data_IF_181231303661
#
_entry.id   IF_181231303661
#
_cell.length_a   1.000
_cell.length_b   1.000
_cell.length_c   1.000
_cell.angle_alpha   90.00
_cell.angle_beta   90.00
_cell.angle_gamma   90.00
#
_symmetry.space_group_name_H-M   'P 1'
#
loop_
_entity.id
_entity.type
_entity.pdbx_description
1 polymer ?
#
# COMPACT_ATOMS: atom_id res chain seq x y z
N UNK A 1 -48.43 -67.96 -66.94
CA UNK A 1 -48.50 -67.83 -65.77
C UNK A 1 -47.89 -68.40 -64.56
N UNK A 2 -46.78 -67.38 -64.01
CA UNK A 2 -45.77 -68.11 -63.16
C UNK A 2 -45.65 -66.65 -62.05
N UNK A 3 -47.10 -66.79 -60.98
CA UNK A 3 -46.60 -65.71 -59.45
C UNK A 3 -45.29 -65.78 -59.08
N UNK A 4 -44.80 -65.31 -59.35
CA UNK A 4 -43.52 -64.99 -57.81
C UNK A 4 -43.70 -63.99 -56.86
N UNK A 5 -44.00 -65.03 -55.71
CA UNK A 5 -44.29 -64.64 -54.57
C UNK A 5 -43.00 -63.85 -53.95
N UNK A 6 -42.34 -62.56 -53.68
CA UNK A 6 -40.78 -62.14 -52.95
C UNK A 6 -41.64 -61.74 -51.27
N UNK A 7 -40.60 -62.34 -50.74
CA UNK A 7 -40.69 -62.43 -49.19
C UNK A 7 -40.76 -60.95 -48.75
N UNK A 8 -41.02 -60.81 -47.57
CA UNK A 8 -41.95 -59.69 -46.83
C UNK A 8 -40.13 -59.20 -46.30
N UNK A 9 -40.03 -57.98 -46.67
CA UNK A 9 -38.76 -57.29 -46.19
C UNK A 9 -38.64 -57.19 -44.45
N UNK A 10 -37.91 -57.43 -43.60
CA UNK A 10 -37.63 -56.87 -42.60
C UNK A 10 -37.41 -55.96 -42.05
N UNK A 11 -38.25 -54.85 -40.87
CA UNK A 11 -38.47 -53.86 -40.64
C UNK A 11 -36.72 -53.25 -39.78
N UNK A 12 -36.33 -52.66 -39.94
CA UNK A 12 -35.24 -52.26 -39.54
C UNK A 12 -35.91 -51.10 -38.41
N UNK A 13 -35.16 -51.83 -37.07
CA UNK A 13 -35.04 -50.91 -36.25
C UNK A 13 -35.05 -49.25 -35.64
N UNK A 14 -36.26 -48.90 -35.56
CA UNK A 14 -36.30 -47.44 -35.33
C UNK A 14 -35.53 -46.87 -34.11
N UNK A 15 -34.73 -46.07 -34.12
CA UNK A 15 -33.59 -44.99 -33.28
C UNK A 15 -34.99 -45.00 -32.25
N UNK A 16 -34.68 -45.34 -30.91
CA UNK A 16 -35.12 -45.03 -29.77
C UNK A 16 -34.60 -43.49 -29.31
N UNK A 17 -35.62 -42.87 -29.47
CA UNK A 17 -35.55 -41.09 -29.50
C UNK A 17 -35.45 -40.83 -27.55
N UNK A 18 -33.76 -40.75 -27.52
CA UNK A 18 -33.15 -40.14 -25.75
C UNK A 18 -34.57 -38.88 -25.67
N UNK A 19 -34.99 -38.77 -24.87
CA UNK A 19 -35.94 -37.57 -23.85
C UNK A 19 -34.66 -36.78 -23.39
N UNK A 20 -34.66 -35.69 -24.67
CA UNK A 20 -33.82 -34.48 -24.33
C UNK A 20 -34.12 -33.77 -23.19
N UNK A 21 -33.85 -34.23 -22.02
CA UNK A 21 -34.68 -33.22 -20.56
C UNK A 21 -33.96 -31.78 -20.69
N UNK A 22 -34.93 -30.62 -21.57
CA UNK A 22 -35.23 -29.50 -21.56
C UNK A 22 -35.06 -28.67 -20.04
N UNK A 23 -34.05 -27.85 -19.82
CA UNK A 23 -33.99 -27.01 -18.81
C UNK A 23 -35.88 -26.26 -18.53
N UNK A 24 -35.96 -26.22 -16.88
CA UNK A 24 -37.61 -25.62 -16.93
C UNK A 24 -36.83 -24.04 -16.97
N UNK A 25 -38.03 -23.29 -17.44
CA UNK A 25 -38.04 -21.77 -17.51
C UNK A 25 -37.60 -21.03 -15.88
N UNK A 26 -38.22 -21.71 -15.23
CA UNK A 26 -38.34 -21.57 -13.25
C UNK A 26 -37.03 -22.38 -12.87
N UNK A 27 -36.26 -23.42 -13.47
CA UNK A 27 -34.83 -23.71 -12.95
C UNK A 27 -33.53 -22.58 -13.34
N UNK A 28 -33.98 -21.94 -14.47
CA UNK A 28 -32.95 -21.11 -14.80
C UNK A 28 -33.18 -19.45 -14.75
N UNK A 29 -34.47 -19.18 -14.12
CA UNK A 29 -34.76 -18.09 -13.72
C UNK A 29 -34.32 -17.90 -11.98
N UNK A 30 -34.36 -18.93 -11.10
CA UNK A 30 -33.67 -19.24 -9.71
C UNK A 30 -32.10 -19.10 -9.72
N UNK A 31 -31.82 -19.45 -10.86
CA UNK A 31 -30.00 -19.67 -10.68
C UNK A 31 -29.35 -17.99 -11.58
N UNK A 32 -30.44 -17.53 -12.81
CA UNK A 32 -30.31 -16.25 -12.61
C UNK A 32 -30.14 -15.05 -11.74
N UNK A 33 -31.00 -15.42 -10.58
CA UNK A 33 -31.65 -14.89 -9.64
C UNK A 33 -30.45 -14.67 -8.32
N UNK A 34 -29.93 -16.17 -8.63
CA UNK A 34 -28.59 -16.05 -7.24
C UNK A 34 -27.38 -15.63 -8.12
N UNK A 35 -27.29 -15.93 -9.39
CA UNK A 35 -25.94 -15.46 -9.41
C UNK A 35 -26.15 -13.78 -9.71
N UNK A 36 -26.84 -12.88 -9.92
CA UNK A 36 -27.42 -11.91 -9.59
C UNK A 36 -26.74 -11.38 -8.51
N UNK A 37 -27.40 -12.05 -7.74
CA UNK A 37 -27.20 -11.99 -6.28
C UNK A 37 -25.78 -12.07 -5.40
N UNK A 38 -24.71 -12.71 -6.03
CA UNK A 38 -23.61 -13.08 -5.29
C UNK A 38 -22.85 -12.29 -6.33
N UNK A 39 -22.96 -11.60 -7.74
CA UNK A 39 -22.43 -10.93 -8.23
C UNK A 39 -22.29 -9.47 -7.41
N UNK A 40 -23.65 -9.25 -7.30
CA UNK A 40 -23.95 -7.70 -6.56
C UNK A 40 -23.38 -7.56 -5.14
N UNK A 41 -23.35 -8.48 -4.38
CA UNK A 41 -22.69 -9.08 -3.26
C UNK A 41 -20.85 -9.12 -3.26
N UNK A 42 -20.48 -9.58 -3.98
CA UNK A 42 -19.09 -9.34 -4.44
C UNK A 42 -18.73 -8.12 -4.79
N UNK A 43 -19.13 -7.19 -5.81
CA UNK A 43 -18.72 -6.04 -5.84
C UNK A 43 -18.66 -4.99 -4.39
N UNK A 44 -19.39 -5.50 -3.73
CA UNK A 44 -19.99 -4.60 -2.83
C UNK A 44 -19.20 -4.76 -1.60
N UNK A 45 -18.48 -6.43 -1.50
CA UNK A 45 -17.86 -6.69 -0.58
C UNK A 45 -16.14 -5.90 -0.61
N UNK A 46 -15.54 -6.51 -2.05
CA UNK A 46 -14.48 -5.48 -3.17
C UNK A 46 -14.51 -4.11 -2.70
N UNK A 47 -15.18 -3.39 -2.60
CA UNK A 47 -14.93 -1.98 -2.22
C UNK A 47 -14.92 -1.69 -0.82
N UNK A 48 -15.95 -2.66 0.18
CA UNK A 48 -15.44 -2.65 1.31
C UNK A 48 -14.28 -3.03 2.13
N UNK A 49 -13.83 -3.96 1.57
CA UNK A 49 -12.04 -4.36 1.85
C UNK A 49 -11.19 -3.12 1.52
N UNK A 50 -11.75 -3.13 0.35
CA UNK A 50 -10.67 -1.59 -0.09
C UNK A 50 -10.57 -0.37 0.86
N UNK A 51 -11.80 -0.10 1.24
CA UNK A 51 -12.15 1.15 1.89
C UNK A 51 -11.70 0.69 3.21
N UNK A 52 -11.59 -0.86 3.74
CA UNK A 52 -10.92 -0.93 4.96
C UNK A 52 -9.81 -0.60 5.13
N UNK A 53 -8.41 -1.30 3.73
CA UNK A 53 -7.11 -0.99 3.58
C UNK A 53 -6.99 0.64 3.87
N UNK A 54 -7.60 1.24 2.86
CA UNK A 54 -7.72 2.77 3.11
C UNK A 54 -7.19 3.16 4.90
N UNK A 55 -8.28 3.15 5.32
CA UNK A 55 -8.67 3.20 6.70
C UNK A 55 -7.54 2.55 7.53
N UNK A 56 -6.81 1.31 7.62
CA UNK A 56 -6.06 0.85 8.27
C UNK A 56 -4.96 1.42 7.68
N UNK A 57 -4.43 2.33 6.32
CA UNK A 57 -3.69 2.70 6.44
C UNK A 57 -2.88 4.00 6.70
N UNK A 58 -4.52 4.78 7.11
CA UNK A 58 -4.25 6.09 7.69
C UNK A 58 -4.40 6.10 9.52
N UNK A 59 -4.95 5.00 10.01
CA UNK A 59 -4.61 4.83 11.35
C UNK A 59 -2.82 4.19 11.49
N UNK A 60 -2.28 3.50 10.45
CA UNK A 60 -0.82 3.31 10.94
C UNK A 60 0.13 4.31 10.52
N UNK A 61 -0.16 5.32 9.57
CA UNK A 61 0.36 6.66 9.62
C UNK A 61 0.11 7.48 11.38
N UNK A 62 -1.25 7.70 11.58
CA UNK A 62 -1.11 7.93 13.25
C UNK A 62 -0.55 7.41 14.34
N UNK A 63 -0.16 6.35 13.89
CA UNK A 63 0.30 5.46 14.55
C UNK A 63 1.95 5.26 14.99
N UNK A 64 2.80 5.97 13.56
CA UNK A 64 3.76 6.04 13.36
C UNK A 64 4.22 7.67 14.20
N UNK A 65 3.36 8.67 13.40
CA UNK A 65 3.63 10.00 14.36
C UNK A 65 3.45 9.69 15.91
N UNK A 66 2.48 9.22 16.78
CA UNK A 66 2.68 8.59 17.68
C UNK A 66 3.86 8.03 18.40
N UNK A 67 4.09 7.12 17.78
CA UNK A 67 5.50 6.32 18.15
C UNK A 67 7.00 7.22 18.08
N UNK A 68 6.89 7.94 16.99
CA UNK A 68 7.97 8.77 16.41
C UNK A 68 8.21 9.78 17.70
N UNK A 69 6.88 11.08 18.21
CA UNK A 69 7.22 11.24 19.43
C UNK A 69 7.29 10.68 20.42
N UNK A 70 6.64 9.39 21.08
CA UNK A 70 7.25 8.79 22.16
C UNK A 70 8.45 8.45 22.13
N UNK A 71 9.13 7.97 20.64
CA UNK A 71 10.49 7.75 20.52
C UNK A 71 11.54 9.10 21.18
N UNK A 72 11.12 10.49 20.81
CA UNK A 72 11.64 11.82 20.74
C UNK A 72 11.40 11.52 22.17
N UNK A 73 10.56 11.62 22.81
CA UNK A 73 10.49 11.87 24.69
C UNK A 73 11.50 11.05 25.44
N UNK A 74 11.29 9.64 24.90
CA UNK A 74 12.14 8.90 25.67
C UNK A 74 13.44 8.65 25.48
N UNK A 75 14.04 9.23 24.17
CA UNK A 75 15.73 9.24 24.14
C UNK A 75 15.90 10.26 24.04
N UNK A 76 15.03 11.67 23.95
CA UNK A 76 15.59 13.25 23.58
C UNK A 76 16.21 12.86 22.22
N UNK A 77 16.17 12.31 20.65
CA UNK A 77 17.06 12.25 19.96
C UNK A 77 15.75 11.36 18.83
N UNK A 78 16.09 12.17 17.30
CA UNK A 78 14.53 11.42 16.61
C UNK A 78 15.54 9.77 16.12
N UNK A 79 14.51 9.25 15.79
CA UNK A 79 14.60 7.81 15.33
C UNK A 79 15.76 8.16 13.80
N UNK A 80 16.43 7.04 13.83
CA UNK A 80 17.36 7.17 12.82
C UNK A 80 18.31 7.53 12.70
N UNK A 81 18.48 9.05 13.94
CA UNK A 81 19.42 10.11 13.86
C UNK A 81 19.48 9.61 15.00
N UNK A 82 19.70 8.49 15.61
CA UNK A 82 20.32 8.82 17.25
C UNK A 82 21.47 7.50 17.40
N UNK A 83 23.03 8.04 17.66
CA UNK A 83 24.19 7.32 17.59
C UNK A 83 24.13 6.73 18.99
N UNK A 84 23.46 7.23 20.32
CA UNK A 84 23.99 6.22 21.27
C UNK A 84 22.64 5.18 21.01
N UNK A 85 22.04 4.60 19.70
CA UNK A 85 21.20 3.83 19.91
C UNK A 85 21.62 2.41 19.83
N UNK A 86 22.69 2.17 19.44
CA UNK A 86 23.05 0.80 19.62
C UNK A 86 23.36 0.08 21.15
N UNK A 87 23.46 1.36 22.15
CA UNK A 87 23.69 0.92 23.90
C UNK A 87 22.46 0.88 24.41
N UNK A 88 21.60 2.15 24.01
CA UNK A 88 20.59 2.41 24.67
C UNK A 88 19.42 1.93 24.11
N UNK A 89 19.39 1.46 22.89
CA UNK A 89 18.01 0.22 22.56
C UNK A 89 18.14 -1.11 22.61
N UNK A 90 19.69 -1.22 23.36
CA UNK A 90 19.96 -3.06 23.36
C UNK A 90 20.55 -2.86 22.41
N UNK A 91 21.17 -4.42 21.67
CA UNK A 91 21.32 -5.07 21.16
C UNK A 91 19.70 -6.47 20.70
N UNK A 92 18.59 -5.84 20.19
CA UNK A 92 17.60 -7.31 19.92
C UNK A 92 18.61 -7.86 18.85
N UNK A 93 18.05 -9.07 18.96
CA UNK A 93 19.59 -10.86 18.57
C UNK A 93 19.70 -10.13 17.29
N UNK A 94 20.36 -9.84 17.18
CA UNK A 94 21.71 -10.02 15.47
C UNK A 94 21.88 -8.45 14.65
N UNK A 95 21.19 -7.88 15.61
CA UNK A 95 21.47 -5.97 14.79
C UNK A 95 22.61 -5.73 14.76
N UNK A 96 23.58 -5.80 14.19
CA UNK A 96 24.71 -4.62 13.99
C UNK A 96 24.60 -3.63 13.25
N UNK A 97 24.81 -2.33 13.97
CA UNK A 97 24.58 -1.04 13.17
C UNK A 97 25.60 -1.10 12.36
N UNK A 98 26.39 -1.65 12.00
CA UNK A 98 27.59 -1.89 10.47
C UNK A 98 27.04 -1.03 9.27
N UNK A 99 25.73 -1.51 8.36
CA UNK A 99 25.30 -1.02 7.61
C UNK A 99 24.06 -0.66 7.50
N UNK A 100 23.52 0.41 7.34
CA UNK A 100 24.32 1.54 7.74
C UNK A 100 25.14 2.03 9.08
N UNK A 101 26.04 2.24 9.23
CA UNK A 101 26.76 2.30 10.23
C UNK A 101 26.18 3.30 11.07
N UNK A 102 26.17 3.52 12.35
CA UNK A 102 25.26 4.63 13.38
C UNK A 102 26.23 5.01 13.91
N UNK A 103 27.43 5.89 13.85
CA UNK A 103 28.65 5.89 14.63
C UNK A 103 29.26 7.46 14.65
N UNK A 104 28.36 8.32 13.71
CA UNK A 104 28.36 9.73 13.45
C UNK A 104 29.28 10.13 12.45
N UNK A 105 29.92 9.06 11.62
CA UNK A 105 30.72 9.77 9.99
C UNK A 105 29.17 9.43 9.22
N UNK A 106 30.06 10.31 8.16
CA UNK A 106 29.31 10.70 7.03
C UNK A 106 27.66 10.94 6.89
N UNK A 107 27.55 11.72 7.95
CA UNK A 107 26.01 12.07 8.75
C UNK A 107 25.26 11.10 8.35
N UNK A 108 25.52 10.06 9.50
CA UNK A 108 24.42 8.92 9.73
C UNK A 108 25.10 9.35 11.53
N UNK A 109 23.76 9.17 11.51
CA UNK A 109 23.24 9.23 13.29
C UNK A 109 24.01 10.17 14.22
N UNK A 110 24.32 11.50 13.45
CA UNK A 110 25.47 12.00 13.57
C UNK A 110 24.20 13.11 15.02
N UNK A 111 22.94 13.30 15.48
CA UNK A 111 22.46 13.81 16.07
C UNK A 111 21.92 15.31 15.66
N UNK A 112 22.08 15.85 14.56
CA UNK A 112 21.75 17.15 14.16
C UNK A 112 20.36 17.26 13.88
N UNK A 113 19.54 15.96 14.35
CA UNK A 113 18.10 16.27 14.17
C UNK A 113 17.39 16.48 12.97
N UNK A 114 17.93 15.78 11.38
CA UNK A 114 17.51 15.76 10.70
C UNK A 114 17.82 14.27 10.16
N UNK A 115 16.77 13.52 9.86
CA UNK A 115 16.88 11.99 9.65
C UNK A 115 17.14 11.74 7.92
N UNK A 116 18.31 12.10 7.46
CA UNK A 116 19.08 11.76 5.87
C UNK A 116 19.04 10.10 5.62
N UNK A 117 19.01 10.38 4.00
CA UNK A 117 18.89 9.86 3.08
C UNK A 117 17.92 9.62 2.00
N UNK A 118 17.56 8.22 1.57
CA UNK A 118 16.48 8.62 0.65
C UNK A 118 15.24 7.18 0.66
N UNK A 119 14.97 7.53 2.15
CA UNK A 119 13.84 6.24 2.42
C UNK A 119 14.12 4.58 1.91
N UNK A 120 15.23 4.72 1.92
CA UNK A 120 16.21 2.83 1.87
C UNK A 120 17.50 2.88 2.08
N UNK A 121 17.90 3.79 2.70
CA UNK A 121 19.25 3.69 2.99
C UNK A 121 19.83 5.03 3.93
N UNK A 122 21.17 4.71 4.81
CA UNK A 122 21.46 5.87 5.93
C UNK A 122 19.95 5.82 7.02
N UNK A 123 20.12 7.06 7.58
CA UNK A 123 19.44 7.39 8.63
C UNK A 123 17.81 7.28 8.67
N UNK A 124 17.36 7.05 7.34
CA UNK A 124 15.94 6.72 6.73
C UNK A 124 15.16 5.20 6.62
N UNK A 125 16.55 4.58 6.57
CA UNK A 125 16.40 3.06 6.65
C UNK A 125 16.36 3.08 8.38
N UNK A 126 16.94 3.36 9.00
CA UNK A 126 17.51 3.42 10.49
C UNK A 126 16.19 3.48 11.41
N UNK A 127 15.60 4.46 10.89
CA UNK A 127 14.59 5.65 11.44
C UNK A 127 13.37 4.45 11.96
N UNK A 128 13.17 3.35 10.79
CA UNK A 128 12.16 2.34 10.96
C UNK A 128 12.83 1.47 12.00
N UNK A 129 14.14 0.65 12.39
CA UNK A 129 14.82 -0.35 12.89
C UNK A 129 14.56 0.18 14.49
N UNK A 130 15.18 1.96 14.61
CA UNK A 130 15.24 2.10 15.53
C UNK A 130 13.56 2.27 16.54
N UNK A 131 12.81 2.79 15.89
CA UNK A 131 11.11 2.67 16.19
C UNK A 131 11.36 1.15 16.54
N UNK A 132 11.44 0.27 15.81
CA UNK A 132 11.00 -1.07 16.31
C UNK A 132 11.85 -2.01 17.46
N UNK A 133 13.14 -1.62 17.51
CA UNK A 133 14.06 -2.01 18.10
C UNK A 133 13.62 -1.33 19.84
N UNK A 134 13.00 0.15 19.94
CA UNK A 134 12.75 0.39 20.96
C UNK A 134 10.86 -0.29 21.17
N UNK A 135 10.35 -1.38 20.51
CA UNK A 135 9.05 -1.86 20.91
C UNK A 135 8.31 -0.95 20.45
N UNK A 136 8.24 0.08 19.80
CA UNK A 136 7.22 0.88 19.25
C UNK A 136 5.91 0.92 17.85
N UNK A 137 6.80 0.11 17.43
CA UNK A 137 6.21 -0.19 16.08
C UNK A 137 6.49 -2.13 15.63
N UNK A 138 5.71 -2.57 14.77
CA UNK A 138 5.66 -3.89 14.79
C UNK A 138 5.43 -4.22 13.37
N UNK A 139 5.79 -5.75 12.53
CA UNK A 139 5.75 -5.73 11.48
C UNK A 139 7.29 -5.12 9.94
N UNK A 140 8.16 -5.47 11.34
CA UNK A 140 9.70 -5.07 10.46
C UNK A 140 10.74 -6.00 10.86
N UNK A 141 11.00 -6.62 10.09
CA UNK A 141 12.35 -7.72 9.84
C UNK A 141 13.68 -6.68 10.69
N UNK A 142 13.75 -6.78 12.22
CA UNK A 142 15.42 -6.60 12.81
C UNK A 142 16.14 -7.44 12.52
N UNK A 143 17.10 -7.11 11.09
CA UNK A 143 18.32 -7.86 10.73
C UNK A 143 19.33 -6.85 10.83
N UNK A 144 20.54 -7.72 10.89
CA UNK A 144 22.45 -7.26 10.94
C UNK A 144 22.38 -6.37 9.69
N UNK A 145 21.87 -6.93 8.50
CA UNK A 145 21.63 -5.96 7.88
C UNK A 145 20.00 -5.95 6.72
N UNK A 146 19.80 -4.45 7.12
CA UNK A 146 18.24 -3.85 7.12
C UNK A 146 18.11 -4.24 5.44
N UNK A 147 17.05 -5.65 5.30
CA UNK A 147 16.80 -4.93 3.57
C UNK A 147 16.01 -3.77 3.12
N UNK A 148 16.49 -3.12 2.34
CA UNK A 148 15.31 -1.71 1.72
C UNK A 148 14.44 -2.52 1.57
N UNK A 149 13.59 -2.87 2.16
CA UNK A 149 12.32 -4.18 1.30
C UNK A 149 10.80 -3.70 2.38
N UNK A 150 10.01 -3.29 1.90
CA UNK A 150 8.58 -3.29 2.34
C UNK A 150 8.56 -4.66 2.96
N UNK A 151 7.87 -5.04 4.32
CA UNK A 151 7.40 -5.99 5.24
C UNK A 151 9.50 -6.67 5.22
N UNK A 152 9.89 -6.46 5.15
CA UNK A 152 11.49 -6.87 5.67
C UNK A 152 12.83 -6.13 5.98
N UNK A 153 12.78 -4.29 6.04
CA UNK A 153 13.10 -3.32 6.89
C UNK A 153 12.23 -2.29 6.68
N UNK A 154 11.78 -1.81 6.20
CA UNK A 154 10.34 -0.49 5.60
C UNK A 154 8.70 -1.53 5.83
N UNK A 155 8.31 -0.29 6.71
CA UNK A 155 6.90 -1.03 7.27
C UNK A 155 6.12 -1.07 5.48
N UNK A 156 5.21 -2.74 5.59
CA UNK A 156 4.43 -2.53 4.38
C UNK A 156 2.61 -1.77 4.74
N UNK A 157 2.34 -0.93 3.63
CA UNK A 157 0.89 -0.45 3.94
C UNK A 157 0.04 -1.19 3.50
N UNK A 158 -1.05 -1.34 4.05
CA UNK A 158 -2.46 -2.31 3.78
C UNK A 158 -3.18 -2.12 2.31
N UNK A 159 -3.07 -1.40 1.51
CA UNK A 159 -3.04 -0.49 0.39
C UNK A 159 -2.13 -1.33 -0.74
N UNK A 160 -1.45 -2.05 -0.28
CA UNK A 160 0.10 -2.21 -0.98
C UNK A 160 1.47 -1.13 -1.11
N UNK A 161 2.36 -1.79 -1.54
CA UNK A 161 3.50 -0.93 -0.74
C UNK A 161 3.80 -0.78 0.22
N UNK A 162 4.13 0.38 0.48
CA UNK A 162 4.55 1.01 2.23
C UNK A 162 5.08 2.05 2.27
N UNK A 163 5.69 2.06 3.42
CA UNK A 163 6.14 3.73 3.94
C UNK A 163 8.01 3.76 3.90
N UNK A 164 8.31 4.89 3.50
CA UNK A 164 9.81 5.33 3.88
C UNK A 164 9.54 6.56 4.20
N UNK A 165 10.73 7.21 4.82
CA UNK A 165 11.03 8.15 5.89
C UNK A 165 11.89 9.02 4.42
N UNK A 166 11.62 10.95 4.32
CA UNK A 166 12.42 11.46 3.68
C UNK A 166 12.28 12.66 4.28
N UNK A 167 13.91 13.15 4.07
CA UNK A 167 13.91 15.18 4.27
C UNK A 167 13.65 15.78 3.29
N UNK A 168 12.34 16.38 3.21
CA UNK A 168 12.40 16.69 1.71
C UNK A 168 11.61 17.98 1.18
N UNK A 169 11.87 19.34 0.86
CA UNK A 169 11.51 20.23 0.42
C UNK A 169 10.20 19.81 -0.59
N UNK A 170 9.13 20.10 -0.04
CA UNK A 170 7.97 20.17 -0.58
C UNK A 170 6.94 21.15 -0.80
N UNK A 171 7.53 22.28 -1.93
CA UNK A 171 6.47 23.27 -2.02
C UNK A 171 6.94 24.42 -1.11
N UNK A 172 8.12 24.78 -1.21
CA UNK A 172 8.38 25.47 0.06
C UNK A 172 8.79 25.13 1.46
N UNK A 173 7.86 24.26 1.84
CA UNK A 173 8.47 23.39 2.95
C UNK A 173 8.93 22.10 3.63
N UNK A 174 10.11 22.68 4.28
CA UNK A 174 11.77 21.32 4.32
C UNK A 174 10.81 20.94 5.37
N UNK A 175 10.42 19.36 5.86
CA UNK A 175 10.05 18.69 7.11
C UNK A 175 10.52 17.12 6.62
N UNK A 176 10.39 16.89 7.73
CA UNK A 176 10.67 15.36 7.78
C UNK A 176 8.90 14.55 7.24
N UNK A 177 8.56 13.63 6.11
CA UNK A 177 8.02 13.06 5.43
C UNK A 177 7.88 11.67 5.46
N UNK A 178 6.82 10.77 6.01
CA UNK A 178 6.21 9.87 5.69
C UNK A 178 5.67 9.61 4.41
N UNK A 179 6.44 9.12 3.44
CA UNK A 179 6.24 8.96 1.97
C UNK A 179 5.43 7.45 1.87
N UNK A 180 3.94 7.34 1.56
CA UNK A 180 3.50 6.57 0.95
C UNK A 180 3.71 5.57 -0.42
N UNK A 181 4.45 4.52 -0.89
CA UNK A 181 5.18 4.57 -2.17
C UNK A 181 4.53 2.85 -2.30
N UNK A 182 4.75 3.09 -3.82
CA UNK A 182 4.61 1.37 -4.35
C UNK A 182 5.80 0.64 -4.02
N UNK A 183 7.29 0.89 -3.86
CA UNK A 183 8.50 0.69 -3.33
C UNK A 183 9.14 1.55 -3.23
N UNK A 184 10.72 1.03 -2.05
CA UNK A 184 11.80 2.02 -1.88
C UNK A 184 12.24 2.60 -3.17
N UNK A 185 12.41 3.85 -2.95
CA UNK A 185 13.03 4.95 -4.14
C UNK A 185 11.81 4.59 -5.35
N UNK A 186 11.09 4.84 -5.23
CA UNK A 186 10.28 4.46 -6.39
C UNK A 186 9.41 5.65 -6.83
N UNK A 187 9.63 6.03 -8.53
CA UNK A 187 9.18 6.90 -9.15
C UNK A 187 7.17 6.38 -9.38
N UNK A 188 6.84 5.79 -9.05
CA UNK A 188 5.58 5.33 -9.05
C UNK A 188 4.94 5.01 -7.46
N UNK A 189 3.65 5.68 -7.79
CA UNK A 189 2.60 5.89 -6.20
C UNK A 189 2.33 4.59 -6.38
N UNK A 190 0.99 4.12 -5.16
CA UNK A 190 0.79 3.18 -4.62
C UNK A 190 -0.85 3.12 -5.18
N UNK A 191 -1.07 4.75 -4.80
CA UNK A 191 -2.82 4.89 -4.90
C UNK A 191 -3.34 5.64 -5.84
N UNK A 192 -4.24 5.90 -6.41
CA UNK A 192 -5.01 6.44 -7.43
C UNK A 192 -5.68 7.94 -6.44
N UNK A 193 -5.41 9.09 -7.62
CA UNK A 193 -5.33 10.11 -6.94
C UNK A 193 -7.31 10.41 -6.09
N UNK A 194 -8.32 9.51 -6.80
CA UNK A 194 -9.84 9.90 -6.09
C UNK A 194 -9.04 9.24 -4.90
N UNK A 195 -8.31 8.12 -4.25
CA UNK A 195 -8.33 7.13 -2.95
C UNK A 195 -7.63 8.53 -2.08
N UNK A 196 -6.11 8.75 -2.56
CA UNK A 196 -5.31 10.49 -2.79
C UNK A 196 -5.73 11.31 -1.98
N UNK A 197 -6.96 11.51 -2.40
CA UNK A 197 -7.82 13.08 -2.06
C UNK A 197 -8.74 12.72 -1.04
N UNK A 198 -9.53 11.45 -1.22
CA UNK A 198 -10.41 10.73 -0.01
C UNK A 198 -9.63 10.69 1.02
N UNK A 199 -8.36 10.16 0.88
CA UNK A 199 -7.40 10.33 2.54
C UNK A 199 -7.01 11.90 2.72
N UNK A 200 -6.66 12.83 2.22
CA UNK A 200 -6.24 13.87 2.16
C UNK A 200 -7.31 14.74 2.80
N UNK A 201 -9.02 14.76 2.03
CA UNK A 201 -9.86 15.24 2.87
C UNK A 201 -10.16 15.20 3.98
N UNK A 202 -9.79 13.67 4.59
CA UNK A 202 -10.23 13.24 5.80
C UNK A 202 -9.45 13.17 6.87
N UNK A 203 -7.82 13.62 6.75
CA UNK A 203 -7.06 14.62 7.64
C UNK A 203 -6.54 15.77 8.07
N UNK A 204 -6.67 15.96 6.36
CA UNK A 204 -6.01 17.48 6.38
C UNK A 204 -7.39 18.57 4.95
N UNK A 205 -6.86 19.15 4.17
CA UNK A 205 -7.40 20.14 3.26
C UNK A 205 -7.79 19.44 1.88
N UNK A 206 -7.68 18.34 1.67
CA UNK A 206 -8.17 17.59 0.33
C UNK A 206 -7.48 18.83 -0.83
N UNK A 207 -6.15 18.77 -0.39
CA UNK A 207 -5.17 19.73 -1.61
C UNK A 207 -3.61 19.09 -1.19
N UNK A 208 -3.46 18.88 -2.41
CA UNK A 208 -1.78 18.16 -2.95
C UNK A 208 -0.80 18.92 -2.30
N UNK A 209 -1.05 20.21 -2.39
CA UNK A 209 0.10 20.86 -2.19
C UNK A 209 -0.20 21.96 -0.92
N UNK A 210 -0.62 21.57 -0.25
CA UNK A 210 -0.82 22.63 1.12
C UNK A 210 -0.99 21.65 2.45
N UNK A 211 -0.80 22.23 3.60
CA UNK A 211 -1.18 21.30 4.92
C UNK A 211 -0.01 20.46 5.01
N UNK A 212 -0.23 19.63 6.22
CA UNK A 212 0.99 18.48 6.71
C UNK A 212 0.64 17.38 5.82
N UNK A 213 -0.37 16.96 4.31
CA UNK A 213 -0.20 15.81 3.92
C UNK A 213 -0.35 16.48 1.86
N UNK A 214 0.98 16.40 1.65
CA UNK A 214 1.70 16.49 0.60
C UNK A 214 1.55 15.72 -0.70
N UNK A 215 1.94 15.73 -1.48
CA UNK A 215 2.17 14.87 -3.07
C UNK A 215 3.62 15.45 -3.69
N UNK A 216 4.40 14.43 -4.44
CA UNK A 216 5.50 14.85 -4.73
C UNK A 216 5.28 14.46 -6.01
N UNK A 217 4.21 13.75 -7.11
CA UNK A 217 4.55 12.98 -8.01
C UNK A 217 3.58 13.78 -9.06
N UNK A 218 3.83 14.52 -10.23
CA UNK A 218 3.05 15.08 -11.43
C UNK A 218 2.14 14.14 -11.91
N UNK A 219 1.98 12.87 -12.08
CA UNK A 219 0.82 11.79 -12.36
C UNK A 219 -0.60 12.40 -11.33
N UNK A 220 -0.16 12.66 -9.95
CA UNK A 220 -1.22 13.06 -8.94
C UNK A 220 -2.26 14.29 -9.03
N UNK A 221 -1.27 15.12 -10.02
CA UNK A 221 -1.42 16.27 -10.13
C UNK A 221 -2.88 16.66 -11.47
N UNK A 222 -4.03 17.24 -10.90
CA UNK A 222 -4.32 17.67 -12.23
C UNK A 222 -3.32 18.23 -13.16
N UNK A 223 -4.05 18.03 -14.61
CA UNK A 223 -3.33 18.20 -16.02
C UNK A 223 -1.70 17.96 -15.84
N UNK A 224 -1.10 17.15 -14.95
CA UNK A 224 -0.13 17.05 -14.80
C UNK A 224 1.32 18.11 -14.61
N UNK A 225 0.30 19.36 -13.80
CA UNK A 225 1.38 20.33 -13.83
C UNK A 225 2.34 20.11 -12.65
N UNK A 226 3.09 21.64 -12.20
CA UNK A 226 4.00 21.36 -11.30
C UNK A 226 3.20 22.04 -10.43
N UNK A 227 3.37 21.32 -9.32
CA UNK A 227 2.71 21.70 -7.76
C UNK A 227 2.01 22.55 -6.96
N UNK A 228 1.39 23.06 -6.89
CA UNK A 228 1.39 24.55 -6.11
C UNK A 228 0.36 24.28 -5.10
N UNK A 229 0.03 25.52 -3.98
CA UNK A 229 -0.56 25.64 -3.21
C UNK A 229 -2.38 25.28 -3.63
N UNK A 230 -2.80 25.49 -4.64
CA UNK A 230 -3.63 25.48 -5.44
C UNK A 230 -4.32 24.48 -6.09
N UNK A 231 -3.08 23.48 -6.61
CA UNK A 231 -3.16 22.51 -7.43
C UNK A 231 -4.75 21.69 -6.84
N UNK A 232 -4.88 20.74 -7.45
CA UNK A 232 -5.83 19.29 -7.24
C UNK A 232 -5.68 18.28 -7.50
N UNK A 233 -5.74 17.25 -6.80
CA UNK A 233 -5.57 15.83 -7.36
C UNK A 233 -6.24 15.30 -8.59
N UNK A 234 -5.53 14.87 -9.52
CA UNK A 234 -5.92 14.16 -10.58
C UNK A 234 -6.83 12.44 -10.41
N UNK A 235 -8.00 12.63 -10.49
CA UNK A 235 -9.00 11.79 -10.03
C UNK A 235 -9.39 10.91 -11.88
N UNK A 236 -8.73 11.07 -12.28
CA UNK A 236 -8.89 9.74 -13.60
C UNK A 236 -8.20 8.75 -13.21
N UNK A 237 -8.64 7.60 -14.61
CA UNK A 237 -7.72 6.43 -14.32
C UNK A 237 -6.55 6.60 -15.00
N UNK A 238 -5.35 6.07 -14.13
CA UNK A 238 -3.80 6.35 -13.99
C UNK A 238 -3.29 7.20 -13.23
N UNK A 239 -3.87 8.14 -12.77
CA UNK A 239 -3.24 8.77 -11.44
C UNK A 239 -2.65 7.62 -10.71
N UNK A 240 -1.10 8.42 -10.50
CA UNK A 240 -0.65 7.39 -9.87
C UNK A 240 0.58 8.33 -8.65
N UNK A 241 -0.16 8.58 -7.08
CA UNK A 241 0.03 9.41 -6.29
C UNK A 241 0.76 8.66 -5.07
N UNK A 242 1.91 9.33 -4.51
CA UNK A 242 2.22 9.24 -3.37
C UNK A 242 2.03 10.01 -2.46
N UNK A 243 1.70 9.37 -1.21
CA UNK A 243 1.69 10.81 0.08
C UNK A 243 2.78 10.76 0.48
N UNK A 244 2.34 11.87 1.31
CA UNK A 244 3.61 12.41 2.04
C UNK A 244 2.81 12.65 3.49
N UNK A 245 3.51 12.34 4.67
CA UNK A 245 2.65 12.75 5.69
C UNK A 245 3.63 13.72 6.86
N UNK A 246 3.63 14.56 7.01
CA UNK A 246 4.57 15.87 7.69
C UNK A 246 4.35 14.80 9.00
N UNK A 247 5.91 13.85 10.07
CA UNK A 247 5.95 13.83 11.44
C UNK A 247 5.83 14.89 12.31
N UNK A 248 6.62 16.41 11.42
CA UNK A 248 7.13 17.08 12.69
C UNK A 248 6.27 17.92 12.84
#
# INVERSE_FOLDING_TARGET
MSVAILPAGSRAPQPERADEAGFTLVELSIVLVIIGLIIGGVLKGQEMIESARVKSTMSQIESYRAAHNTFFDKYSAMPGDYGDGQAALGTPVGITWTTPACDGAANQCDGDGLVDGNGASGETLLYWQHMAAADLITGIELAAAPAPEHGRGLPSAPVGGGFSIHYLNILNKQAQWIRLERGPRSADGVIEGDTAMSIDRKLDDGRPGSGWIRQDNRNCIDGGAALTTTSAYNITNGADCHLLFEID
#
